data_IF_038071133644
#
_entry.id   IF_038071133644
#
_cell.length_a   1.000
_cell.length_b   1.000
_cell.length_c   1.000
_cell.angle_alpha   90.00
_cell.angle_beta   90.00
_cell.angle_gamma   90.00
#
_symmetry.space_group_name_H-M   'P 1'
#
loop_
_entity.id
_entity.type
_entity.pdbx_description
1 polymer ?
#
# COMPACT_ATOMS: atom_id res chain seq x y z
N UNK A 1 22.55 23.75 -23.61
CA UNK A 1 21.71 22.43 -23.31
C UNK A 1 20.61 22.52 -23.04
N UNK A 2 19.58 22.32 -24.18
CA UNK A 2 18.32 22.46 -23.99
C UNK A 2 17.79 21.39 -23.98
N UNK A 3 16.91 21.11 -22.78
CA UNK A 3 16.17 19.92 -22.17
C UNK A 3 15.16 20.00 -23.35
N UNK A 4 14.95 18.34 -23.75
CA UNK A 4 14.15 17.71 -25.04
C UNK A 4 12.65 18.24 -24.42
N UNK A 5 12.03 18.62 -25.11
CA UNK A 5 10.87 18.86 -25.36
C UNK A 5 9.82 17.66 -25.10
N UNK A 6 10.08 16.29 -25.09
CA UNK A 6 9.30 15.04 -24.44
C UNK A 6 9.35 14.79 -23.40
N UNK A 7 10.19 15.45 -22.25
CA UNK A 7 10.07 14.60 -21.10
C UNK A 7 8.76 15.62 -20.37
N UNK A 8 8.61 17.16 -20.72
CA UNK A 8 7.88 17.84 -20.20
C UNK A 8 6.46 16.98 -20.19
N UNK A 9 6.28 16.96 -21.79
CA UNK A 9 4.72 16.37 -22.13
C UNK A 9 4.20 14.95 -21.63
N UNK A 10 5.32 13.88 -21.44
CA UNK A 10 5.34 12.87 -20.53
C UNK A 10 5.01 12.87 -19.07
N UNK A 11 5.56 13.80 -18.43
CA UNK A 11 5.49 14.44 -17.07
C UNK A 11 4.20 15.15 -17.31
N UNK A 12 3.64 16.08 -18.08
CA UNK A 12 2.17 16.14 -17.77
C UNK A 12 1.35 15.49 -17.83
N UNK A 13 1.09 14.45 -18.78
CA UNK A 13 0.08 13.73 -19.16
C UNK A 13 0.53 12.53 -17.96
N UNK A 14 0.88 12.37 -17.36
CA UNK A 14 1.67 11.54 -15.88
C UNK A 14 0.84 12.46 -14.97
N UNK A 15 0.69 13.19 -14.81
CA UNK A 15 0.49 13.76 -13.58
C UNK A 15 -1.31 14.44 -14.18
N UNK A 16 -1.75 14.67 -15.38
CA UNK A 16 -3.16 14.93 -15.50
C UNK A 16 -3.58 13.41 -15.15
N UNK A 17 -3.37 12.44 -15.63
CA UNK A 17 -3.56 10.82 -15.19
C UNK A 17 -3.97 10.73 -13.98
N UNK A 18 -2.56 10.86 -13.17
CA UNK A 18 -2.97 11.03 -11.87
C UNK A 18 -3.90 11.53 -10.80
N UNK A 19 -3.92 13.34 -10.98
CA UNK A 19 -4.99 14.00 -10.80
C UNK A 19 -6.45 13.24 -11.66
N UNK A 20 -6.89 12.70 -12.68
CA UNK A 20 -8.19 12.28 -12.98
C UNK A 20 -8.72 11.33 -12.03
N UNK A 21 -7.57 10.43 -11.31
CA UNK A 21 -7.24 9.29 -10.88
C UNK A 21 -8.07 9.52 -9.16
N UNK A 22 -7.33 10.45 -8.57
CA UNK A 22 -7.68 10.87 -7.58
C UNK A 22 -8.98 12.07 -7.72
N UNK A 23 -9.65 12.39 -8.59
CA UNK A 23 -10.93 13.40 -8.99
C UNK A 23 -12.48 11.78 -9.27
N UNK A 24 -12.00 10.91 -9.60
CA UNK A 24 -12.70 10.25 -10.25
C UNK A 24 -13.10 9.30 -9.22
N UNK A 25 -11.84 8.91 -8.20
CA UNK A 25 -12.21 7.74 -6.96
C UNK A 25 -13.45 9.03 -5.98
N UNK A 26 -14.25 8.34 -5.86
CA UNK A 26 -14.98 8.66 -4.49
C UNK A 26 -13.94 8.01 -3.72
N UNK A 27 -12.00 9.06 -3.19
CA UNK A 27 -11.34 8.61 -2.43
C UNK A 27 -11.57 8.16 -1.16
N UNK A 28 -12.70 7.82 -0.68
CA UNK A 28 -13.13 7.62 0.68
C UNK A 28 -12.69 6.54 1.06
N UNK A 29 -12.11 5.32 0.53
CA UNK A 29 -10.99 4.28 0.88
C UNK A 29 -9.67 4.42 1.12
N UNK A 30 -9.14 5.43 2.48
CA UNK A 30 -8.07 5.58 2.98
C UNK A 30 -6.66 4.61 2.02
N UNK A 31 -7.20 3.31 1.89
CA UNK A 31 -6.47 2.56 1.26
C UNK A 31 -5.94 2.89 -0.17
N UNK A 32 -6.49 3.32 -0.51
CA UNK A 32 -6.27 4.06 -2.03
C UNK A 32 -4.77 4.92 -1.71
N UNK A 33 -5.11 5.50 -0.76
CA UNK A 33 -3.90 6.69 -1.01
C UNK A 33 -2.74 5.97 0.16
N UNK A 34 -3.12 5.16 0.65
CA UNK A 34 -1.86 4.66 1.74
C UNK A 34 -1.26 3.45 0.61
N UNK A 35 -1.88 3.24 -0.12
CA UNK A 35 -0.81 2.03 -1.76
C UNK A 35 -0.29 3.58 -2.78
N UNK A 36 -0.54 4.50 -3.02
CA UNK A 36 0.07 5.23 -3.70
C UNK A 36 1.03 5.93 -2.75
N UNK A 37 0.89 6.20 -1.48
CA UNK A 37 1.89 6.85 -0.86
C UNK A 37 3.09 5.67 -0.80
N UNK A 38 2.77 4.35 -0.27
CA UNK A 38 3.45 3.66 -0.18
C UNK A 38 4.61 3.16 -1.22
N UNK A 39 3.64 3.01 -2.59
CA UNK A 39 4.74 2.89 -3.70
C UNK A 39 5.21 4.29 -4.28
N UNK A 40 5.54 5.07 -3.56
CA UNK A 40 6.09 6.91 -3.50
C UNK A 40 7.57 6.19 -2.76
N UNK A 41 6.98 6.14 -1.51
CA UNK A 41 8.24 5.40 -0.52
C UNK A 41 8.68 4.88 -1.18
N UNK A 42 8.88 3.43 -1.42
CA UNK A 42 9.00 2.58 -1.85
C UNK A 42 10.07 3.11 -3.40
N UNK A 43 9.94 3.96 -3.86
CA UNK A 43 10.54 4.38 -5.11
C UNK A 43 11.73 5.09 -5.28
N UNK A 44 11.61 6.03 -3.98
CA UNK A 44 12.59 6.81 -2.91
C UNK A 44 13.32 5.90 -2.68
N UNK A 45 12.83 4.43 -2.01
CA UNK A 45 13.95 3.86 -0.65
C UNK A 45 14.70 2.68 -1.15
N UNK A 46 14.26 2.55 -2.94
CA UNK A 46 14.97 1.51 -3.78
C UNK A 46 15.10 1.98 -5.00
N UNK A 47 15.53 3.04 -4.77
CA UNK A 47 16.45 3.93 -6.19
C UNK A 47 17.75 3.23 -6.16
N UNK A 48 18.50 3.23 -7.76
CA UNK A 48 19.39 2.78 -7.42
C UNK A 48 20.36 4.06 -7.16
N UNK A 49 21.92 3.81 -7.54
CA UNK A 49 23.14 4.89 -7.39
C UNK A 49 22.84 5.69 -7.94
N UNK A 50 21.94 6.20 -9.71
CA UNK A 50 21.99 7.32 -10.37
C UNK A 50 20.46 7.62 -9.72
N UNK A 51 20.15 7.08 -8.51
CA UNK A 51 18.68 7.63 -8.45
C UNK A 51 17.44 7.42 -8.93
N UNK A 52 17.63 6.57 -9.62
CA UNK A 52 16.50 5.96 -10.70
C UNK A 52 15.90 4.74 -10.00
N UNK A 53 14.01 5.25 -10.07
CA UNK A 53 13.60 4.29 -9.49
C UNK A 53 13.07 3.01 -10.35
N UNK A 54 13.26 2.16 -9.35
CA UNK A 54 13.18 0.65 -9.79
C UNK A 54 11.96 -0.21 -10.23
N UNK A 55 12.03 -0.52 -11.38
CA UNK A 55 11.17 -1.21 -12.52
C UNK A 55 10.11 -1.80 -11.24
N UNK A 56 10.73 -2.32 -10.85
CA UNK A 56 9.89 -4.27 -9.82
C UNK A 56 9.86 -3.75 -8.81
N UNK A 57 8.58 -3.71 -7.88
CA UNK A 57 8.40 -3.72 -6.48
C UNK A 57 7.38 -5.25 -6.35
N UNK A 58 7.43 -5.74 -4.97
CA UNK A 58 6.44 -6.56 -4.48
C UNK A 58 5.29 -6.38 -3.67
N UNK A 59 4.39 -7.01 -3.82
CA UNK A 59 3.34 -7.13 -2.97
C UNK A 59 3.52 -7.12 -1.59
N UNK A 60 4.51 -7.78 -1.16
CA UNK A 60 5.24 -7.66 0.05
C UNK A 60 6.08 -6.46 0.83
N UNK A 61 7.26 -5.56 -0.34
CA UNK A 61 7.28 -4.33 0.23
C UNK A 61 6.47 -3.67 0.55
N UNK A 62 5.24 -3.44 -0.54
CA UNK A 62 4.32 -2.72 0.20
C UNK A 62 3.49 -3.02 1.16
N UNK A 63 3.04 -4.31 1.31
CA UNK A 63 2.71 -4.05 2.22
C UNK A 63 2.93 -3.74 4.34
N UNK A 64 4.39 -3.74 3.69
CA UNK A 64 5.30 -3.67 4.75
C UNK A 64 4.91 -1.73 5.16
N UNK A 65 5.46 -1.22 3.90
CA UNK A 65 4.90 0.06 3.48
C UNK A 65 3.48 0.44 4.66
N UNK A 66 2.32 -0.37 4.14
CA UNK A 66 1.26 0.34 4.13
C UNK A 66 0.99 -0.38 5.68
N UNK A 67 1.75 -1.16 6.26
CA UNK A 67 1.82 -1.13 7.71
C UNK A 67 2.60 -0.49 8.78
N UNK A 68 3.57 -0.01 8.09
CA UNK A 68 4.07 1.22 8.30
C UNK A 68 3.47 2.65 8.90
N UNK A 69 2.90 3.14 7.86
CA UNK A 69 1.59 4.14 7.50
C UNK A 69 0.71 4.08 8.11
N UNK A 70 0.23 2.76 8.69
CA UNK A 70 -1.35 2.76 9.36
C UNK A 70 -1.18 2.34 10.86
N UNK A 71 0.63 2.47 11.55
CA UNK A 71 0.82 1.73 12.74
C UNK A 71 0.55 3.06 13.67
N UNK A 72 1.05 4.22 13.57
CA UNK A 72 0.38 5.69 14.55
C UNK A 72 -1.34 5.66 14.01
N UNK A 73 -2.02 4.93 13.16
CA UNK A 73 -3.59 5.29 13.44
C UNK A 73 -4.18 4.07 13.99
N UNK A 74 -3.43 2.91 14.30
CA UNK A 74 -3.67 2.00 15.07
C UNK A 74 -3.89 1.94 16.48
N UNK A 75 -2.77 2.83 16.80
CA UNK A 75 -2.58 3.20 18.13
C UNK A 75 -3.59 3.51 18.84
N UNK A 76 -4.48 3.22 19.85
CA UNK A 76 -5.59 3.60 20.78
C UNK A 76 -4.94 5.06 21.61
N UNK A 77 -5.71 5.87 21.38
CA UNK A 77 -5.28 7.51 22.11
C UNK A 77 -6.38 7.15 23.85
N UNK A 78 -4.98 7.34 24.76
CA UNK A 78 -6.22 6.97 26.26
C UNK A 78 -5.61 8.64 26.41
N UNK A 79 -7.00 9.40 26.39
CA UNK A 79 -7.64 10.25 27.04
C UNK A 79 -8.18 10.47 27.67
N UNK A 80 -7.98 10.90 29.27
CA UNK A 80 -8.53 10.96 30.52
C UNK A 80 -9.79 10.11 30.57
N UNK A 81 -9.08 8.53 30.94
CA UNK A 81 -9.56 7.43 31.21
C UNK A 81 -10.85 6.69 30.71
N UNK A 82 -10.91 7.30 29.67
CA UNK A 82 -11.53 6.40 28.42
C UNK A 82 -10.78 6.02 27.06
N UNK A 83 -10.71 4.87 26.45
CA UNK A 83 -9.93 4.54 25.73
C UNK A 83 -10.82 4.49 24.56
N UNK A 84 -10.70 5.57 23.97
CA UNK A 84 -11.24 6.08 22.87
C UNK A 84 -10.72 5.82 20.95
N UNK A 85 -11.51 4.60 20.59
CA UNK A 85 -11.49 4.90 19.06
C UNK A 85 -11.52 5.20 18.63
N UNK A 86 -10.73 6.47 17.61
CA UNK A 86 -11.34 7.24 16.40
C UNK A 86 -12.05 6.17 15.67
N UNK A 87 -13.34 5.52 15.75
CA UNK A 87 -13.93 5.12 14.89
C UNK A 87 -14.42 5.37 13.77
N UNK A 88 -13.86 6.39 12.65
CA UNK A 88 -13.72 7.45 11.52
C UNK A 88 -13.67 5.72 10.45
N UNK A 89 -14.29 4.99 9.80
CA UNK A 89 -13.74 4.89 8.64
C UNK A 89 -14.55 3.30 8.26
N UNK A 90 -14.95 3.28 7.11
CA UNK A 90 -15.93 2.23 5.98
C UNK A 90 -15.00 1.14 5.85
N UNK A 91 -15.63 -0.15 5.54
CA UNK A 91 -14.98 -1.49 5.37
C UNK A 91 -13.48 -1.31 4.34
N UNK A 92 -12.60 -2.52 4.42
CA UNK A 92 -11.36 -2.80 4.02
C UNK A 92 -10.21 -1.89 4.91
N UNK A 93 -10.28 -0.72 5.54
CA UNK A 93 -9.61 -0.16 6.20
C UNK A 93 -9.27 -0.51 7.38
N UNK A 94 -10.54 -0.39 7.61
CA UNK A 94 -11.26 -1.20 9.26
C UNK A 94 -10.35 -2.58 9.18
N UNK A 95 -10.53 -3.13 8.49
CA UNK A 95 -10.08 -4.37 8.17
C UNK A 95 -8.09 -4.41 8.63
N UNK A 96 -7.36 -3.61 7.88
CA UNK A 96 -6.19 -3.54 7.82
C UNK A 96 -5.81 -3.15 9.47
N UNK A 97 -6.52 -1.81 10.34
CA UNK A 97 -6.13 -1.38 11.22
C UNK A 97 -6.52 -2.85 12.25
N UNK A 98 -7.86 -3.27 12.02
CA UNK A 98 -8.28 -4.22 13.45
C UNK A 98 -7.16 -5.56 13.40
N UNK A 99 -6.30 -5.67 12.15
CA UNK A 99 -5.50 -6.46 12.25
C UNK A 99 -4.41 -6.04 13.60
N UNK A 100 -4.08 -5.24 12.27
CA UNK A 100 -2.52 -4.15 13.40
C UNK A 100 -3.11 -4.06 14.85
N UNK A 101 -4.37 -3.45 15.33
CA UNK A 101 -4.50 -3.38 16.38
C UNK A 101 -4.75 -5.00 17.30
N UNK A 102 -5.17 -5.72 16.56
CA UNK A 102 -4.69 -7.06 16.96
C UNK A 102 -3.28 -7.79 17.52
N UNK A 103 -2.95 -7.46 16.54
CA UNK A 103 -0.93 -7.52 16.41
C UNK A 103 -0.89 -6.55 17.92
N UNK A 104 -1.18 -5.25 17.69
CA UNK A 104 -0.49 -4.80 18.90
C UNK A 104 -0.65 -4.92 20.32
N UNK A 105 -2.07 -5.66 20.65
CA UNK A 105 -3.03 -6.11 21.80
C UNK A 105 -2.05 -7.23 22.21
N UNK A 106 -1.70 -7.85 21.24
CA UNK A 106 -1.34 -9.52 21.74
C UNK A 106 -0.05 -10.06 21.95
N UNK A 107 0.67 -9.00 20.93
CA UNK A 107 2.26 -9.10 20.76
C UNK A 107 3.25 -7.93 21.24
N UNK A 108 2.85 -6.43 21.11
CA UNK A 108 3.73 -5.88 21.16
C UNK A 108 2.92 -4.26 22.13
N UNK A 109 2.88 -4.91 22.74
CA UNK A 109 1.62 -3.84 23.72
C UNK A 109 2.55 -2.74 24.10
N UNK A 110 2.82 -1.58 24.08
CA UNK A 110 3.54 -0.55 24.16
C UNK A 110 4.67 -0.24 23.06
N UNK A 111 4.76 -1.02 22.02
CA UNK A 111 5.49 -0.91 21.28
C UNK A 111 5.40 0.17 20.02
N UNK A 112 6.41 1.76 20.29
CA UNK A 112 5.74 2.79 19.75
C UNK A 112 5.91 2.49 17.91
N UNK A 113 6.96 1.57 17.91
CA UNK A 113 7.49 1.72 16.12
C UNK A 113 7.18 0.14 15.92
N UNK A 114 6.89 0.12 14.37
CA UNK A 114 6.68 -1.55 13.77
C UNK A 114 8.09 -2.34 14.08
N UNK A 115 9.49 -1.62 13.67
CA UNK A 115 10.10 -2.01 13.69
C UNK A 115 10.69 -2.74 15.15
N UNK A 116 10.20 -1.87 16.59
CA UNK A 116 10.17 -2.53 17.62
C UNK A 116 9.38 -3.79 17.71
N UNK A 117 8.00 -3.50 17.34
CA UNK A 117 7.34 -4.76 17.19
C UNK A 117 7.75 -5.99 16.26
N UNK A 118 8.23 -5.78 15.47
CA UNK A 118 8.72 -6.89 14.74
C UNK A 118 9.96 -7.62 15.83
N UNK A 119 11.21 -6.88 16.31
CA UNK A 119 11.76 -7.46 17.34
C UNK A 119 11.29 -8.32 18.39
N UNK A 120 10.05 -7.68 18.93
CA UNK A 120 9.15 -8.40 20.07
C UNK A 120 8.61 -9.69 19.35
N UNK A 121 7.99 -9.89 18.51
CA UNK A 121 7.29 -11.07 17.49
C UNK A 121 7.58 -11.26 16.38
N UNK A 122 8.78 -11.50 15.71
CA UNK A 122 9.16 -11.81 14.13
C UNK A 122 8.03 -12.66 13.36
N UNK A 123 7.62 -13.93 14.14
CA UNK A 123 6.88 -14.54 13.51
C UNK A 123 5.11 -13.84 13.39
N UNK A 124 4.71 -13.11 14.19
CA UNK A 124 3.33 -13.09 14.85
C UNK A 124 3.32 -11.52 13.51
N UNK A 125 4.25 -11.16 13.53
CA UNK A 125 4.76 -9.74 12.84
C UNK A 125 4.62 -9.91 11.22
N UNK A 126 5.09 -11.28 11.07
CA UNK A 126 5.41 -11.58 9.36
C UNK A 126 4.24 -12.21 9.01
N UNK A 127 3.20 -12.46 10.44
CA UNK A 127 1.60 -13.07 9.93
C UNK A 127 0.48 -11.97 9.58
N UNK A 128 1.32 -10.76 10.52
CA UNK A 128 0.63 -9.57 10.23
C UNK A 128 0.97 -8.93 8.98
N UNK A 129 2.13 -8.98 8.50
CA UNK A 129 2.54 -8.45 7.07
C UNK A 129 1.42 -9.20 5.95
N UNK A 130 1.69 -10.92 6.17
CA UNK A 130 1.21 -11.39 4.97
C UNK A 130 -0.51 -11.82 4.71
N UNK A 131 -1.35 -11.11 5.97
CA UNK A 131 -3.00 -10.27 6.03
C UNK A 131 -3.19 -9.08 5.57
N UNK A 132 -2.22 -8.11 5.73
CA UNK A 132 -2.20 -6.73 4.92
C UNK A 132 -1.80 -7.26 3.47
N UNK A 133 -0.64 -7.66 3.12
CA UNK A 133 -0.32 -8.23 1.57
C UNK A 133 -1.30 -9.39 0.97
N UNK A 134 -2.58 -10.11 1.59
CA UNK A 134 -3.66 -10.69 0.95
C UNK A 134 -4.62 -9.17 0.74
N UNK A 135 -4.71 -8.26 1.94
CA UNK A 135 -5.62 -7.17 1.59
C UNK A 135 -5.25 -6.43 0.22
N UNK A 136 -4.04 -5.97 0.19
CA UNK A 136 -3.69 -5.20 -0.97
C UNK A 136 -3.96 -6.10 -2.77
N UNK A 137 -3.50 -7.16 -2.26
CA UNK A 137 -3.42 -8.30 -3.97
C UNK A 137 -5.10 -8.32 -4.12
N UNK A 138 -5.77 -8.45 -3.20
CA UNK A 138 -7.42 -8.62 -2.86
C UNK A 138 -8.27 -6.86 -3.73
N UNK A 139 -7.74 -6.25 -2.83
CA UNK A 139 -7.94 -4.79 -3.09
C UNK A 139 -6.99 -3.56 -2.62
N UNK A 140 -6.33 -2.94 -2.55
CA UNK A 140 -6.88 -1.96 -3.84
C UNK A 140 -6.33 -2.73 -5.22
N UNK A 141 -5.17 -2.82 -5.13
CA UNK A 141 -4.14 -2.99 -6.04
C UNK A 141 -4.79 -3.38 -7.89
N UNK A 142 -5.44 -4.11 -7.92
CA UNK A 142 -6.18 -4.52 -9.56
C UNK A 142 -7.77 -3.62 -9.41
N UNK A 143 -7.89 -2.72 -8.73
CA UNK A 143 -8.76 -1.45 -8.99
C UNK A 143 -8.53 -0.27 -9.02
N UNK A 144 -7.09 -0.08 -8.58
CA UNK A 144 -6.76 1.46 -7.99
C UNK A 144 -6.68 2.08 -8.85
N UNK A 145 -6.32 1.87 -10.31
CA UNK A 145 -6.22 2.49 -11.66
C UNK A 145 -7.25 2.20 -12.60
N UNK A 146 -8.48 1.91 -12.24
CA UNK A 146 -9.90 1.95 -12.69
C UNK A 146 -10.68 3.46 -12.79
N UNK A 147 -10.69 3.96 -13.61
CA UNK A 147 -11.33 5.39 -14.00
C UNK A 147 -12.73 4.91 -14.62
N UNK A 148 -14.02 4.94 -13.75
CA UNK A 148 -15.19 4.56 -14.50
C UNK A 148 -15.56 3.40 -14.64
N UNK A 149 -14.66 2.90 -16.03
CA UNK A 149 -15.26 1.48 -16.93
C UNK A 149 -14.05 0.91 -17.10
N UNK A 150 -12.93 1.73 -17.23
CA UNK A 150 -11.93 1.11 -18.14
C UNK A 150 -10.61 1.33 -16.77
N UNK A 151 -10.22 0.15 -17.64
CA UNK A 151 -8.25 0.26 -16.70
C UNK A 151 -7.59 0.66 -17.46
N UNK A 152 -6.87 1.74 -16.93
CA UNK A 152 -5.65 2.28 -17.40
C UNK A 152 -4.78 1.96 -16.35
N UNK A 153 -3.45 1.51 -16.91
CA UNK A 153 -2.25 0.73 -16.03
C UNK A 153 -1.01 1.94 -16.17
N UNK A 154 -0.95 3.04 -15.81
CA UNK A 154 -0.35 4.04 -16.07
C UNK A 154 0.72 4.32 -15.29
N UNK A 155 0.51 3.45 -14.14
CA UNK A 155 1.11 3.71 -12.54
C UNK A 155 2.13 2.60 -12.36
N UNK A 156 1.58 1.29 -12.78
CA UNK A 156 1.99 -0.03 -12.60
C UNK A 156 1.06 -1.10 -13.02
N UNK A 157 1.38 -2.48 -13.28
CA UNK A 157 1.21 -3.63 -14.21
C UNK A 157 1.06 -4.87 -12.93
N UNK A 158 0.05 -5.61 -12.89
CA UNK A 158 0.31 -6.79 -11.72
C UNK A 158 -0.31 -7.98 -12.55
N UNK A 159 0.41 -9.17 -12.14
CA UNK A 159 0.03 -10.59 -13.13
C UNK A 159 -1.17 -11.24 -12.94
N UNK A 160 -2.37 -10.36 -12.07
CA UNK A 160 -3.76 -11.15 -11.50
C UNK A 160 -4.50 -9.84 -11.96
N UNK A 161 -6.10 -10.30 -11.86
CA UNK A 161 -7.58 -9.81 -11.76
C UNK A 161 -7.85 -9.58 -10.61
N UNK A 162 -9.36 -9.14 -10.84
CA UNK A 162 -9.71 -8.80 -8.74
C UNK A 162 -10.66 -9.74 -8.83
N UNK A 163 -10.55 -11.36 -9.38
CA UNK A 163 -11.27 -12.30 -8.92
C UNK A 163 -9.67 -13.68 -8.49
N UNK A 164 -8.95 -13.06 -8.13
CA UNK A 164 -7.81 -13.47 -7.41
C UNK A 164 -8.55 -14.12 -5.80
N UNK A 165 -8.05 -15.08 -5.87
CA UNK A 165 -8.53 -16.61 -4.41
C UNK A 165 -7.23 -15.77 -3.73
N UNK A 166 -7.44 -16.21 -2.44
CA UNK A 166 -6.19 -16.73 -1.64
C UNK A 166 -5.59 -17.84 -1.71
N UNK A 167 -6.67 -18.64 -2.18
CA UNK A 167 -5.76 -19.99 -2.58
C UNK A 167 -4.46 -19.87 -4.15
N UNK A 168 -5.22 -19.36 -4.36
CA UNK A 168 -4.37 -19.14 -6.00
C UNK A 168 -2.75 -17.98 -5.43
N UNK A 169 -2.57 -17.33 -4.24
CA UNK A 169 -2.00 -16.78 -3.81
C UNK A 169 -0.94 -17.19 -2.92
N UNK A 170 -1.24 -18.56 -2.38
CA UNK A 170 -0.76 -19.31 -1.88
C UNK A 170 0.20 -20.67 -3.00
N UNK A 171 -0.01 -20.21 -4.15
CA UNK A 171 1.09 -20.96 -4.86
C UNK A 171 2.02 -20.75 -4.66
N UNK A 172 3.20 -21.56 -5.09
CA UNK A 172 4.41 -21.67 -5.13
C UNK A 172 5.00 -20.16 -6.37
N UNK A 173 3.94 -20.50 -6.87
CA UNK A 173 4.20 -20.13 -8.89
C UNK A 173 3.09 -18.43 -8.73
N UNK A 174 2.94 -17.87 -7.53
CA UNK A 174 2.34 -16.91 -7.48
C UNK A 174 3.31 -15.54 -7.83
N UNK A 175 3.13 -14.75 -8.87
CA UNK A 175 4.07 -13.70 -9.52
C UNK A 175 3.45 -12.27 -8.62
N UNK A 176 4.26 -12.22 -7.24
CA UNK A 176 4.05 -11.20 -6.45
C UNK A 176 4.42 -9.72 -6.90
N UNK A 177 4.82 -9.64 -8.29
CA UNK A 177 5.87 -8.59 -8.47
C UNK A 177 4.66 -7.70 -9.09
N UNK A 178 4.74 -5.88 -8.75
CA UNK A 178 4.32 -5.09 -9.50
C UNK A 178 5.31 -4.30 -10.33
N UNK A 179 5.11 -4.27 -11.65
CA UNK A 179 5.93 -3.62 -12.50
C UNK A 179 5.78 -2.34 -12.26
N UNK A 180 6.71 -1.41 -12.23
CA UNK A 180 6.35 0.17 -12.71
C UNK A 180 6.34 0.42 -13.77
N UNK A 181 5.27 1.39 -14.36
CA UNK A 181 5.11 2.01 -15.83
C UNK A 181 5.94 3.45 -15.37
N UNK A 182 7.32 3.05 -16.14
CA UNK A 182 8.05 4.34 -16.32
C UNK A 182 8.99 4.07 -17.41
N UNK A 183 9.53 4.48 -18.12
CA UNK A 183 10.46 5.02 -19.63
C UNK A 183 11.86 5.46 -18.87
#
# INVERSE_FOLDING_TARGET
MIASPGGDTGAIAFAEKLLALLDYGSFTATYKFAVLLGLIDLCLECSDKSGAAPSVLTTRQLAQKVTELYWPQATVFTTAGHATVLRQCTSGQAEILSDIQRFQAGWAAGAATPYEARRLAPDAYEALVRRVEWKLIEMPLPRLQVVGTKEDPFIYQIGWDPKITFRAVRDADFDNRILLVGD
#
